data_IF_094217879641
#
_entry.id   IF_094217879641
#
_cell.length_a   1.000
_cell.length_b   1.000
_cell.length_c   1.000
_cell.angle_alpha   90.00
_cell.angle_beta   90.00
_cell.angle_gamma   90.00
#
_symmetry.space_group_name_H-M   'P 1'
#
loop_
_entity.id
_entity.type
_entity.pdbx_description
1 polymer ?
#
# COMPACT_ATOMS: atom_id res chain seq x y z
N UNK A 1 4.31 7.43 6.32
CA UNK A 1 4.59 6.85 7.78
C UNK A 1 3.54 6.12 8.40
N UNK A 2 3.41 4.78 8.45
CA UNK A 2 2.45 4.03 9.48
C UNK A 2 1.76 4.71 10.87
N UNK A 3 0.36 4.75 11.21
CA UNK A 3 0.34 4.77 12.13
C UNK A 3 -0.55 4.13 12.17
N UNK A 4 -0.62 3.32 14.01
CA UNK A 4 -1.91 2.54 14.13
C UNK A 4 -2.97 3.13 14.12
N UNK A 5 -4.00 2.08 13.85
CA UNK A 5 -5.57 2.75 13.60
C UNK A 5 -5.64 2.52 12.06
N UNK A 6 -4.70 3.21 11.04
CA UNK A 6 -4.55 3.18 9.64
C UNK A 6 -5.73 1.83 9.12
N UNK A 7 -6.51 1.85 8.25
CA UNK A 7 -7.32 1.07 7.64
C UNK A 7 -6.98 0.80 5.84
N UNK A 8 -6.52 2.08 5.60
CA UNK A 8 -5.78 1.84 3.88
C UNK A 8 -7.13 1.73 3.14
N UNK A 9 -8.51 2.01 3.58
CA UNK A 9 -10.07 1.99 2.80
C UNK A 9 -9.78 3.25 2.17
N UNK A 10 -9.23 4.58 2.91
CA UNK A 10 -9.50 5.75 2.16
C UNK A 10 -7.92 5.84 1.51
N UNK A 11 -7.15 5.19 1.36
CA UNK A 11 -6.30 5.70 -0.11
C UNK A 11 -6.70 4.69 -0.94
N UNK A 12 -7.66 3.66 -0.71
CA UNK A 12 -8.15 2.58 -1.52
C UNK A 12 -8.97 3.65 -2.37
N UNK A 13 -9.99 3.92 -2.17
CA UNK A 13 -10.86 5.01 -2.08
C UNK A 13 -10.65 6.21 -2.89
N UNK A 14 -9.55 6.74 -2.35
CA UNK A 14 -8.97 7.84 -3.54
C UNK A 14 -8.53 7.39 -4.71
N UNK A 15 -7.42 6.16 -4.79
CA UNK A 15 -7.18 5.54 -6.06
C UNK A 15 -7.97 5.35 -7.21
N UNK A 16 -9.30 4.93 -6.71
CA UNK A 16 -10.53 4.54 -6.76
C UNK A 16 -10.95 5.87 -7.78
N UNK A 17 -10.79 6.88 -7.27
CA UNK A 17 -11.68 8.53 -7.91
C UNK A 17 -11.14 8.98 -8.82
N UNK A 18 -9.53 8.64 -8.78
CA UNK A 18 -8.41 8.87 -9.52
C UNK A 18 -8.72 8.32 -10.65
N UNK A 19 -9.21 7.15 -10.69
CA UNK A 19 -9.83 6.09 -12.46
C UNK A 19 -8.80 5.24 -12.30
N UNK A 20 -8.39 4.37 -11.08
CA UNK A 20 -7.65 3.59 -11.17
C UNK A 20 -8.64 2.39 -10.51
N UNK A 21 -8.56 1.15 -10.41
CA UNK A 21 -9.20 -0.42 -9.84
C UNK A 21 -9.21 0.07 -8.37
N UNK A 22 -8.12 0.33 -7.95
CA UNK A 22 -7.88 0.22 -6.32
C UNK A 22 -5.97 0.69 -6.19
N UNK A 23 -5.81 0.63 -4.40
CA UNK A 23 -4.78 0.64 -4.47
C UNK A 23 -4.86 -0.49 -2.89
N UNK A 24 -3.91 -0.72 -2.73
CA UNK A 24 -3.38 -1.71 -1.60
C UNK A 24 -2.10 -0.82 -0.61
N UNK A 25 -2.68 -1.01 0.59
CA UNK A 25 -1.68 -0.59 1.34
C UNK A 25 -1.19 -1.15 2.15
N UNK A 26 0.29 -1.11 2.31
CA UNK A 26 0.84 -2.19 3.31
C UNK A 26 1.82 -1.16 3.96
N UNK A 27 2.33 -1.84 5.53
CA UNK A 27 2.57 -1.35 6.53
C UNK A 27 3.89 -2.00 6.57
N UNK A 28 5.70 -1.21 7.22
CA UNK A 28 6.59 -2.24 7.81
C UNK A 28 6.19 -1.92 8.75
N UNK A 29 6.10 -2.99 10.00
CA UNK A 29 5.67 -3.07 11.33
C UNK A 29 6.89 -4.00 11.83
N UNK A 30 8.29 -3.55 12.98
CA UNK A 30 8.63 -4.52 13.35
C UNK A 30 9.88 -5.55 12.10
N UNK A 31 9.95 -5.34 10.99
CA UNK A 31 10.66 -5.47 9.89
C UNK A 31 9.56 -6.09 8.98
N UNK A 32 8.44 -6.38 9.59
CA UNK A 32 7.28 -7.53 8.68
C UNK A 32 6.28 -6.18 7.83
N UNK A 33 6.42 -6.66 6.45
CA UNK A 33 5.05 -6.47 5.47
C UNK A 33 3.84 -6.96 5.84
N UNK A 34 2.88 -6.33 6.38
CA UNK A 34 1.45 -5.79 7.02
C UNK A 34 0.55 -5.32 6.21
N UNK A 35 -0.55 -6.05 5.72
CA UNK A 35 -1.68 -5.05 5.63
C UNK A 35 -2.34 -4.68 6.51
N UNK A 36 -3.16 -3.13 6.86
CA UNK A 36 -3.73 -3.12 8.28
C UNK A 36 -5.16 -3.18 7.82
N UNK A 37 -6.18 -3.21 8.60
CA UNK A 37 -5.79 -2.93 10.19
C UNK A 37 -5.79 -4.08 10.89
N UNK A 38 -6.10 -5.32 10.41
CA UNK A 38 -5.60 -6.47 11.02
C UNK A 38 -4.07 -7.06 10.96
N UNK A 39 -3.22 -6.00 10.48
CA UNK A 39 -1.94 -6.46 10.10
C UNK A 39 -1.36 -7.93 9.76
N UNK A 40 -2.20 -8.32 8.70
CA UNK A 40 -1.90 -9.50 8.13
C UNK A 40 -0.77 -9.36 7.54
N UNK A 41 -0.24 -10.84 7.53
CA UNK A 41 1.34 -10.96 7.02
C UNK A 41 1.63 -11.02 5.28
N UNK A 42 2.16 -10.30 4.98
CA UNK A 42 2.13 -10.38 3.27
C UNK A 42 3.12 -11.62 3.12
N UNK A 43 3.88 -12.03 4.19
CA UNK A 43 4.83 -13.34 3.88
C UNK A 43 3.86 -14.82 4.25
N UNK A 44 2.80 -14.64 4.93
CA UNK A 44 1.83 -15.62 5.03
C UNK A 44 0.81 -15.65 3.72
N UNK A 45 0.41 -14.32 3.09
CA UNK A 45 -0.68 -14.52 2.39
C UNK A 45 -0.02 -14.91 1.01
N UNK A 46 1.00 -13.89 0.71
CA UNK A 46 1.58 -13.75 -0.22
C UNK A 46 3.09 -14.13 -0.56
N UNK A 47 3.51 -15.40 -0.03
CA UNK A 47 5.47 -15.15 0.27
C UNK A 47 6.02 -14.89 -0.81
N UNK A 48 5.69 -14.49 -2.34
CA UNK A 48 6.06 -14.39 -3.84
C UNK A 48 6.18 -13.28 -3.66
N UNK A 49 4.83 -12.21 -3.20
CA UNK A 49 4.88 -10.96 -3.23
C UNK A 49 5.67 -9.97 -1.98
N UNK A 50 5.81 -10.55 -1.33
CA UNK A 50 6.93 -10.24 0.04
C UNK A 50 7.90 -10.39 -0.25
N UNK A 51 8.30 -11.51 -0.96
CA UNK A 51 10.11 -11.46 -1.48
C UNK A 51 10.44 -10.54 -2.51
N UNK A 52 9.06 -9.98 -3.56
CA UNK A 52 9.43 -9.08 -4.49
C UNK A 52 9.50 -7.73 -3.75
N UNK A 53 8.86 -7.44 -3.02
CA UNK A 53 8.70 -5.73 -2.04
C UNK A 53 9.58 -5.75 -1.54
N UNK A 54 9.92 -6.51 -0.69
CA UNK A 54 11.45 -6.38 -0.27
C UNK A 54 12.45 -6.20 -0.72
N UNK A 55 13.30 -6.87 -2.01
CA UNK A 55 13.84 -6.77 -3.19
C UNK A 55 13.71 -5.80 -4.06
N UNK A 56 12.81 -5.27 -4.04
CA UNK A 56 12.52 -4.15 -5.21
C UNK A 56 12.64 -3.02 -4.52
N UNK A 57 11.79 -2.70 -3.22
CA UNK A 57 11.75 -1.30 -2.22
C UNK A 57 12.84 -1.30 -0.86
N UNK A 58 13.51 -2.26 -0.15
CA UNK A 58 14.60 -2.05 0.37
C UNK A 58 13.73 -1.66 1.66
N UNK A 59 12.55 -1.56 1.95
CA UNK A 59 11.72 -0.98 2.99
C UNK A 59 12.28 -0.78 4.39
N UNK A 60 12.09 0.45 5.19
CA UNK A 60 12.62 0.28 6.31
C UNK A 60 11.55 0.03 7.62
N UNK A 61 11.68 0.07 8.65
CA UNK A 61 10.60 0.10 9.53
C UNK A 61 9.36 1.46 9.86
N UNK A 62 8.34 1.19 9.29
CA UNK A 62 7.42 2.26 9.68
C UNK A 62 7.16 2.68 8.49
N UNK A 63 7.76 2.52 7.08
CA UNK A 63 7.12 3.01 6.26
C UNK A 63 6.43 2.42 5.67
N UNK A 64 5.50 3.13 4.76
CA UNK A 64 4.41 2.51 3.61
C UNK A 64 4.51 2.24 2.36
N UNK A 65 3.96 1.56 1.81
CA UNK A 65 4.07 1.03 0.55
C UNK A 65 2.69 1.11 0.18
N UNK A 66 2.41 1.38 -0.95
CA UNK A 66 1.10 1.96 -2.01
C UNK A 66 1.32 1.18 -2.79
N UNK A 67 0.82 0.02 -3.38
CA UNK A 67 0.54 -0.59 -4.63
C UNK A 67 -0.81 -0.25 -5.26
N UNK A 68 -0.69 0.76 -6.35
CA UNK A 68 -1.74 1.11 -7.09
C UNK A 68 -2.15 0.47 -8.27
N UNK A 69 -3.51 -0.18 -8.46
CA UNK A 69 -3.60 -0.86 -10.05
C UNK A 69 -4.71 -0.41 -10.70
N UNK A 70 -4.64 -0.91 -12.15
CA UNK A 70 -5.78 -0.53 -12.73
C UNK A 70 -5.49 -1.40 -14.34
N UNK A 71 -6.43 -0.85 -15.09
CA UNK A 71 -6.90 -1.15 -16.44
C UNK A 71 -5.61 -1.27 -17.38
N UNK A 72 -4.64 0.19 -17.13
CA UNK A 72 -3.32 0.57 -17.67
C UNK A 72 -2.49 0.95 -16.65
N UNK A 73 -1.05 0.93 -17.25
CA UNK A 73 0.00 1.72 -16.07
C UNK A 73 -0.12 2.91 -15.70
N UNK A 74 -0.75 4.19 -16.83
CA UNK A 74 -1.32 5.37 -16.52
C UNK A 74 -2.04 5.76 -15.26
N UNK A 75 -3.56 4.39 -15.29
CA UNK A 75 -4.39 4.61 -14.17
C UNK A 75 -3.79 4.21 -12.83
N UNK A 76 -2.70 2.98 -13.10
CA UNK A 76 -2.49 2.21 -12.05
C UNK A 76 -1.25 3.36 -10.94
N UNK A 77 -0.75 4.46 -11.65
CA UNK A 77 0.35 5.20 -11.17
C UNK A 77 -0.19 6.68 -10.79
N UNK A 78 -2.01 6.30 -11.63
CA UNK A 78 -2.46 8.40 -11.02
C UNK A 78 -3.06 7.59 -9.63
N UNK A 79 -3.56 6.39 -9.73
CA UNK A 79 -3.91 5.49 -8.37
C UNK A 79 -3.21 5.65 -7.11
N UNK A 80 -2.23 5.23 -7.55
CA UNK A 80 -0.94 5.05 -6.31
C UNK A 80 -0.34 6.25 -5.97
N UNK A 81 -0.45 7.65 -6.84
CA UNK A 81 -0.35 8.78 -6.18
C UNK A 81 -1.51 9.29 -5.84
N UNK A 82 -2.41 9.30 -5.87
CA UNK A 82 -3.58 10.09 -5.55
C UNK A 82 -3.79 9.10 -3.75
N UNK A 83 -3.80 7.57 -3.68
CA UNK A 83 -3.36 7.10 -2.48
C UNK A 83 -2.11 8.10 -1.57
N UNK A 84 -1.20 7.89 -1.89
CA UNK A 84 0.29 8.47 -1.15
C UNK A 84 -0.41 9.81 -0.84
N UNK A 85 -1.40 10.42 -1.48
CA UNK A 85 -1.87 12.34 -1.32
C UNK A 85 -2.20 11.81 -0.81
N UNK A 86 -3.35 11.34 -0.29
CA UNK A 86 -4.73 11.18 0.54
C UNK A 86 -4.01 11.34 2.18
N UNK A 87 -2.41 10.30 2.43
CA UNK A 87 -1.87 10.11 3.50
C UNK A 87 -1.31 11.81 4.51
N UNK A 88 -1.16 12.39 3.35
CA UNK A 88 -0.83 14.02 3.61
C UNK A 88 -2.07 14.68 4.28
N UNK A 89 -3.74 14.35 3.98
CA UNK A 89 -4.53 14.88 4.62
C UNK A 89 -5.18 13.98 5.87
N UNK A 90 -4.60 13.25 5.97
CA UNK A 90 -5.24 12.11 6.69
C UNK A 90 -4.30 11.72 8.52
#
# INVERSE_FOLDING_TARGET
MYRPGMTGIVQRDEAIKAGAEGSITVAVLGRKLVIPPDNKSIAELAPKENARLRSALEPNDKDLIIIGFGKDPGRALAGALAAVLSLQNA
#
